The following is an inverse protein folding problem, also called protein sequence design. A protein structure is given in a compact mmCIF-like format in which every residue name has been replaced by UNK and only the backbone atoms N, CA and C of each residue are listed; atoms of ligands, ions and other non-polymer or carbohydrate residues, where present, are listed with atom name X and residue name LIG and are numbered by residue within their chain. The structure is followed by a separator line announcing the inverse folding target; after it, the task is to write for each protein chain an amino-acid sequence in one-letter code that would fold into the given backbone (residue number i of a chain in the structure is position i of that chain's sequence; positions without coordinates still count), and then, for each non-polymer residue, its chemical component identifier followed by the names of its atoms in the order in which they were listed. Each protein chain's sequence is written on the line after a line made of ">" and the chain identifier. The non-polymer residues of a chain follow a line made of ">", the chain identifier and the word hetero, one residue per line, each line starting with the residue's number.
data_IF_256764551010
#
_entry.id   IF_256764551010
#
_cell.length_a   1.000
_cell.length_b   1.000
_cell.length_c   1.000
_cell.angle_alpha   90.00
_cell.angle_beta   90.00
_cell.angle_gamma   90.00
#
_symmetry.space_group_name_H-M   'P 1'
#
loop_
_entity.id
_entity.type
_entity.pdbx_description
1 polymer ?
#
# COMPACT_ATOMS: atom_id res chain seq x y z
N UNK A 1 -15.13 -2.14 -40.56
CA UNK A 1 -15.26 -1.01 -40.15
C UNK A 1 -16.17 -0.59 -39.21
N UNK A 2 -17.91 -1.09 -39.65
CA UNK A 2 -18.44 -0.61 -38.61
C UNK A 2 -19.01 -1.55 -37.26
N UNK A 3 -17.85 -2.29 -36.86
CA UNK A 3 -18.20 -3.03 -36.02
C UNK A 3 -17.69 -2.72 -34.87
N UNK A 4 -16.54 -1.55 -34.63
CA UNK A 4 -16.00 -0.84 -33.61
C UNK A 4 -16.00 0.07 -32.85
N UNK A 5 -17.59 0.74 -33.82
CA UNK A 5 -18.25 2.21 -32.86
C UNK A 5 -18.79 1.59 -32.19
N UNK A 6 -20.05 0.54 -31.99
CA UNK A 6 -21.00 -0.15 -31.14
C UNK A 6 -20.37 -0.51 -29.71
N UNK A 7 -18.94 -0.76 -29.73
CA UNK A 7 -18.51 -1.14 -27.90
C UNK A 7 -17.70 -0.34 -27.45
N UNK A 8 -17.53 1.28 -27.87
CA UNK A 8 -17.27 2.26 -27.64
C UNK A 8 -17.96 2.91 -26.88
N UNK A 9 -19.20 2.83 -27.08
CA UNK A 9 -20.26 3.49 -26.43
C UNK A 9 -20.88 2.58 -24.88
N UNK A 10 -20.78 1.42 -24.97
CA UNK A 10 -20.64 0.31 -23.94
C UNK A 10 -19.57 0.98 -22.74
N UNK A 11 -18.71 0.97 -22.91
CA UNK A 11 -17.61 1.03 -21.75
C UNK A 11 -16.93 2.39 -21.45
N UNK A 12 -17.81 3.08 -21.80
CA UNK A 12 -17.67 4.51 -20.98
C UNK A 12 -18.39 4.58 -20.04
N UNK A 13 -19.84 3.93 -20.38
CA UNK A 13 -20.75 3.75 -19.30
C UNK A 13 -20.46 2.99 -17.89
N UNK A 14 -19.77 2.25 -18.52
CA UNK A 14 -19.23 1.20 -17.56
C UNK A 14 -17.98 1.74 -16.51
N UNK A 15 -17.25 2.45 -17.32
CA UNK A 15 -15.93 2.99 -16.28
C UNK A 15 -16.40 3.99 -15.56
N UNK A 16 -17.54 4.76 -15.70
CA UNK A 16 -17.66 5.86 -15.18
C UNK A 16 -19.08 5.26 -13.75
N UNK A 17 -19.38 4.10 -13.88
CA UNK A 17 -20.19 3.63 -13.13
C UNK A 17 -18.96 2.66 -12.35
N UNK A 18 -17.83 2.39 -12.48
CA UNK A 18 -16.49 2.13 -11.81
C UNK A 18 -16.43 2.77 -10.80
N UNK A 19 -15.66 3.81 -10.99
CA UNK A 19 -15.04 5.08 -10.56
C UNK A 19 -16.07 5.72 -9.21
N UNK A 20 -17.80 5.97 -9.87
CA UNK A 20 -18.51 5.94 -8.77
C UNK A 20 -18.71 4.55 -8.00
N UNK A 21 -18.92 3.50 -8.46
CA UNK A 21 -19.11 2.03 -7.73
C UNK A 21 -18.44 2.20 -5.98
N UNK A 22 -16.71 2.49 -6.29
CA UNK A 22 -15.75 2.38 -5.57
C UNK A 22 -16.22 3.67 -4.03
N UNK A 23 -16.84 4.37 -4.58
CA UNK A 23 -17.56 5.94 -3.78
C UNK A 23 -18.88 5.43 -3.32
N UNK A 24 -19.62 4.10 -3.25
CA UNK A 24 -20.54 3.69 -2.82
C UNK A 24 -20.39 1.94 -2.93
N UNK A 25 -19.61 1.72 -1.51
CA UNK A 25 -19.67 0.27 -0.74
C UNK A 25 -20.28 0.46 0.13
N UNK A 26 -21.59 -0.94 0.91
CA UNK A 26 -22.15 -0.05 2.49
C UNK A 26 -20.91 0.15 3.24
N UNK A 27 -20.64 0.81 4.09
CA UNK A 27 -20.62 0.85 5.62
C UNK A 27 -21.30 0.53 6.38
N UNK A 28 -20.08 -1.48 6.25
CA UNK A 28 -20.86 -1.85 7.38
C UNK A 28 -20.11 -1.31 9.30
N UNK A 29 -21.21 -0.32 9.25
CA UNK A 29 -20.94 -0.02 10.35
C UNK A 29 -21.56 -1.31 11.75
N UNK A 30 -20.87 -1.50 12.63
CA UNK A 30 -20.71 -2.04 14.08
C UNK A 30 -21.59 -0.94 14.60
N UNK A 31 -22.94 -1.00 15.08
CA UNK A 31 -23.67 -0.08 16.19
C UNK A 31 -24.36 -1.12 17.23
N UNK A 32 -24.16 -0.87 18.76
CA UNK A 32 -24.61 -1.35 19.24
C UNK A 32 -26.37 -0.87 19.58
N UNK A 33 -27.09 -1.58 20.12
CA UNK A 33 -28.83 -1.50 19.99
C UNK A 33 -28.98 0.17 20.63
N UNK A 34 -28.17 1.15 20.96
CA UNK A 34 -29.13 1.84 21.42
C UNK A 34 -28.10 3.66 20.73
N UNK A 35 -27.17 3.15 19.62
CA UNK A 35 -27.09 4.47 18.76
C UNK A 35 -25.99 5.23 19.51
N UNK A 36 -25.53 5.60 20.36
CA UNK A 36 -24.97 6.67 20.73
C UNK A 36 -23.12 5.60 21.03
N UNK A 37 -22.18 7.17 20.77
CA UNK A 37 -20.58 6.77 20.97
C UNK A 37 -20.07 5.85 22.25
N UNK A 38 -19.55 4.72 23.02
CA UNK A 38 -18.88 4.43 23.98
C UNK A 38 -18.31 5.33 24.05
N UNK A 39 -18.33 6.29 24.96
CA UNK A 39 -17.66 7.35 26.11
C UNK A 39 -17.10 6.73 27.11
N UNK A 40 -15.69 5.87 27.07
CA UNK A 40 -15.47 5.62 28.37
C UNK A 40 -15.19 6.66 29.28
N UNK A 41 -16.37 6.86 29.69
CA UNK A 41 -16.04 7.94 31.48
C UNK A 41 -14.73 7.77 32.09
N UNK A 42 -13.80 8.51 32.11
CA UNK A 42 -12.52 8.94 32.79
C UNK A 42 -13.25 9.41 33.55
N UNK A 43 -13.11 9.16 35.11
CA UNK A 43 -13.90 9.53 36.65
C UNK A 43 -12.54 10.57 37.05
N UNK A 44 -13.12 11.61 37.80
CA UNK A 44 -12.64 12.90 38.11
C UNK A 44 -12.46 12.62 39.61
N UNK A 45 -10.87 12.42 40.07
CA UNK A 45 -10.66 12.27 41.47
C UNK A 45 -9.45 12.49 41.41
N UNK A 46 -9.03 14.01 42.08
CA UNK A 46 -7.57 14.16 42.36
C UNK A 46 -6.66 14.95 42.17
N UNK A 47 -6.61 16.08 42.42
CA UNK A 47 -5.33 17.72 41.59
C UNK A 47 -4.43 16.93 42.68
N UNK A 48 -3.76 16.90 41.52
CA UNK A 48 -2.51 17.35 42.30
C UNK A 48 -1.57 18.19 41.85
N UNK A 49 -0.70 19.43 41.78
CA UNK A 49 0.38 19.98 41.13
C UNK A 49 0.83 19.47 40.05
N UNK A 50 1.44 19.99 39.09
CA UNK A 50 2.36 19.59 37.83
C UNK A 50 3.66 19.04 38.54
N UNK A 51 3.96 18.40 38.86
CA UNK A 51 5.35 17.53 39.02
C UNK A 51 6.17 17.70 37.47
N UNK A 52 6.70 18.57 37.45
CA UNK A 52 7.37 18.69 36.41
C UNK A 52 9.04 17.48 36.40
N UNK A 53 8.21 16.04 36.18
CA UNK A 53 9.27 15.40 36.38
C UNK A 53 10.15 15.11 34.74
N UNK A 54 11.24 15.20 35.37
CA UNK A 54 12.37 15.25 33.94
C UNK A 54 12.01 13.61 33.54
N UNK A 55 11.29 13.92 32.37
CA UNK A 55 11.07 12.99 31.31
C UNK A 55 12.66 12.06 31.05
N UNK A 56 12.67 11.05 31.28
CA UNK A 56 13.87 10.22 31.51
C UNK A 56 14.54 10.36 30.02
N UNK A 57 15.08 10.86 29.76
CA UNK A 57 16.25 11.14 28.56
C UNK A 57 15.91 9.62 28.16
N UNK A 58 15.25 9.04 27.11
CA UNK A 58 15.00 7.62 26.87
C UNK A 58 16.26 7.41 25.23
N UNK A 59 17.44 6.72 25.63
CA UNK A 59 18.08 6.43 24.54
C UNK A 59 17.75 5.80 23.31
N UNK A 60 17.49 6.48 22.05
CA UNK A 60 17.05 6.21 20.68
C UNK A 60 16.89 5.04 20.37
N UNK A 61 17.78 3.40 20.98
CA UNK A 61 18.13 2.31 20.17
C UNK A 61 16.93 1.50 21.27
N UNK A 62 16.58 2.24 21.94
CA UNK A 62 15.55 1.58 23.44
C UNK A 62 14.05 2.59 22.69
N UNK A 63 13.82 2.94 22.62
CA UNK A 63 12.37 4.00 22.13
C UNK A 63 12.72 3.32 20.65
N UNK A 64 13.49 2.96 19.92
CA UNK A 64 12.87 2.44 18.68
C UNK A 64 12.67 0.96 18.78
N UNK A 65 12.88 0.50 20.11
CA UNK A 65 13.27 -1.56 20.22
C UNK A 65 11.46 -1.50 20.61
N UNK A 66 11.12 -0.06 21.49
CA UNK A 66 9.69 -0.43 22.18
C UNK A 66 8.85 0.05 20.67
N UNK A 67 8.81 1.19 20.07
CA UNK A 67 8.26 1.08 18.95
C UNK A 67 7.69 -0.37 18.08
N UNK A 68 8.58 -1.18 18.10
CA UNK A 68 8.80 -1.85 17.02
C UNK A 68 7.96 -3.26 17.40
N UNK A 69 8.07 -3.36 19.32
CA UNK A 69 7.06 -4.29 19.75
C UNK A 69 5.83 -4.10 20.29
N UNK A 70 5.75 -2.96 20.07
CA UNK A 70 3.93 -2.70 20.79
C UNK A 70 2.77 -3.83 20.04
N UNK A 71 2.11 -3.89 20.64
CA UNK A 71 0.90 -4.53 21.05
C UNK A 71 -0.79 -3.81 20.53
N UNK A 72 -0.46 -2.48 19.96
CA UNK A 72 -1.79 -1.93 19.79
C UNK A 72 -1.47 -0.51 19.24
N UNK A 73 -2.21 0.06 18.22
CA UNK A 73 -2.40 1.72 18.13
C UNK A 73 -1.99 2.29 19.16
N UNK A 74 -2.60 2.13 20.52
CA UNK A 74 -2.76 3.22 21.62
C UNK A 74 -1.40 3.19 22.28
N UNK A 75 -0.77 2.44 22.21
CA UNK A 75 1.24 2.06 22.98
C UNK A 75 2.03 2.95 22.08
N UNK A 76 1.97 2.89 20.84
CA UNK A 76 2.34 3.96 19.88
C UNK A 76 2.02 5.01 20.15
N UNK A 77 0.94 5.86 20.30
CA UNK A 77 0.17 6.61 20.53
C UNK A 77 0.95 7.60 22.23
N UNK A 78 1.04 6.53 23.19
CA UNK A 78 1.75 6.87 24.79
C UNK A 78 3.16 6.82 24.11
N UNK A 79 3.72 6.30 23.44
CA UNK A 79 5.05 6.32 23.22
C UNK A 79 5.30 7.49 22.41
N UNK A 80 4.65 8.22 21.50
CA UNK A 80 4.75 9.58 20.93
C UNK A 80 4.05 10.39 21.95
N UNK A 81 3.13 10.40 22.41
CA UNK A 81 3.03 11.52 23.70
C UNK A 81 4.44 11.72 24.72
N UNK A 82 4.98 10.64 25.00
CA UNK A 82 5.58 10.40 25.62
C UNK A 82 7.01 11.34 25.69
N UNK A 83 7.42 11.23 24.40
CA UNK A 83 8.98 11.00 23.60
C UNK A 83 9.22 11.76 22.34
N UNK A 84 7.96 12.47 21.86
CA UNK A 84 7.80 13.31 20.35
C UNK A 84 9.17 14.26 19.87
N UNK A 85 9.46 14.86 20.99
CA UNK A 85 10.34 15.55 20.94
C UNK A 85 11.62 15.21 20.66
N UNK A 86 11.59 13.58 20.85
CA UNK A 86 12.80 12.86 20.98
C UNK A 86 13.24 12.08 19.99
N UNK A 87 12.34 11.80 18.57
CA UNK A 87 11.62 11.38 17.91
C UNK A 87 12.49 12.37 16.48
N UNK A 88 13.25 11.23 15.85
CA UNK A 88 14.06 11.21 14.23
C UNK A 88 13.58 10.32 13.12
N UNK A 89 14.18 10.49 12.66
CA UNK A 89 13.11 9.51 10.54
C UNK A 89 13.28 8.42 11.14
N UNK A 90 14.03 7.74 12.64
CA UNK A 90 14.14 6.50 12.25
C UNK A 90 12.32 6.18 12.99
N UNK A 91 12.95 6.34 14.14
CA UNK A 91 11.74 7.06 15.43
C UNK A 91 10.59 6.89 14.31
N UNK A 92 10.24 7.48 13.45
CA UNK A 92 9.08 8.35 12.76
C UNK A 92 8.75 6.96 12.09
N UNK A 93 9.44 6.06 11.55
CA UNK A 93 9.29 5.01 9.95
C UNK A 93 8.81 4.05 10.66
N UNK A 94 9.24 3.90 11.80
CA UNK A 94 9.13 2.46 12.94
C UNK A 94 7.51 2.98 13.38
N UNK A 95 7.82 4.01 13.68
CA UNK A 95 5.99 4.58 14.79
C UNK A 95 4.76 4.50 13.76
N UNK A 96 4.96 5.04 12.51
CA UNK A 96 3.98 5.15 11.47
C UNK A 96 3.97 3.54 11.46
N UNK A 97 4.84 2.39 10.70
CA UNK A 97 4.47 1.38 10.73
C UNK A 97 4.51 0.41 11.33
N UNK A 98 4.40 0.95 12.21
CA UNK A 98 3.54 -0.32 13.78
C UNK A 98 2.39 0.25 14.10
N UNK A 99 1.71 1.91 13.47
CA UNK A 99 0.63 2.25 13.73
C UNK A 99 -0.28 1.52 12.69
N UNK A 100 0.10 1.46 11.07
CA UNK A 100 -0.19 0.82 10.39
C UNK A 100 -0.56 -0.89 10.18
N UNK A 101 0.21 -1.01 11.76
CA UNK A 101 0.36 -2.71 12.02
C UNK A 101 -0.98 -2.84 12.57
N UNK A 102 -1.27 -2.08 13.46
CA UNK A 102 -2.53 -2.15 14.41
C UNK A 102 -3.74 -0.93 14.57
N UNK A 103 -3.45 -0.63 13.03
CA UNK A 103 -4.87 0.61 12.88
C UNK A 103 -4.74 0.13 11.33
N UNK A 104 -4.59 -0.63 10.93
CA UNK A 104 -4.94 -0.83 9.48
C UNK A 104 -6.48 -0.41 9.23
N UNK A 105 -6.71 0.36 7.69
CA UNK A 105 -7.79 0.76 7.51
C UNK A 105 -8.63 2.09 8.26
N UNK A 106 -7.95 2.72 9.53
CA UNK A 106 -8.47 3.40 10.74
C UNK A 106 -8.07 4.65 10.71
N UNK A 107 -7.58 5.25 9.84
CA UNK A 107 -7.45 6.48 9.77
C UNK A 107 -7.99 7.37 10.10
N UNK A 108 -9.00 7.51 9.73
CA UNK A 108 -10.64 8.54 10.28
C UNK A 108 -10.72 8.45 11.94
N UNK A 109 -10.49 7.20 12.72
CA UNK A 109 -10.42 7.14 14.34
C UNK A 109 -9.21 7.80 14.91
N UNK A 110 -7.94 7.28 13.85
CA UNK A 110 -7.09 8.35 14.60
C UNK A 110 -6.30 10.10 14.17
N UNK A 111 -7.73 10.20 13.11
CA UNK A 111 -7.58 12.13 13.26
C UNK A 111 -8.16 12.59 13.87
N UNK A 112 -9.10 11.90 14.81
CA UNK A 112 -9.47 12.36 16.39
C UNK A 112 -8.51 12.55 17.21
N UNK A 113 -7.21 11.98 17.45
CA UNK A 113 -6.75 11.70 18.29
C UNK A 113 -5.86 13.45 18.30
N UNK A 114 -4.99 13.88 19.17
CA UNK A 114 -4.16 14.63 19.41
C UNK A 114 -3.06 14.46 19.03
N UNK A 115 -2.68 13.09 19.64
CA UNK A 115 -0.76 12.40 19.45
C UNK A 115 -0.76 12.63 18.35
N UNK A 116 -1.79 11.91 17.26
CA UNK A 116 -1.76 11.63 15.73
C UNK A 116 -1.45 12.76 14.96
N UNK A 117 -1.87 14.16 15.52
CA UNK A 117 -1.44 15.20 14.74
C UNK A 117 -0.15 15.62 15.44
N UNK A 118 0.28 15.60 16.81
CA UNK A 118 1.54 15.44 16.89
C UNK A 118 2.70 15.21 16.34
N UNK A 119 2.37 13.52 16.08
CA UNK A 119 3.06 12.49 14.88
C UNK A 119 3.15 13.39 13.45
N UNK A 120 2.10 13.73 13.52
CA UNK A 120 1.97 14.32 11.60
C UNK A 120 3.12 15.61 11.83
N UNK A 121 2.72 16.38 12.78
CA UNK A 121 3.29 17.17 12.82
C UNK A 121 5.13 17.45 12.87
N UNK A 122 5.25 16.54 13.74
CA UNK A 122 6.67 15.66 13.76
C UNK A 122 7.25 15.40 12.41
N UNK A 123 6.30 14.41 11.52
CA UNK A 123 6.59 14.59 10.41
C UNK A 123 7.33 15.35 9.51
N UNK A 124 6.55 16.45 9.51
CA UNK A 124 6.27 17.64 8.67
C UNK A 124 7.72 18.34 9.03
N UNK A 125 8.04 18.15 10.10
CA UNK A 125 9.22 18.78 10.84
C UNK A 125 10.62 18.15 10.08
N UNK A 126 10.58 16.92 10.34
CA UNK A 126 11.63 16.09 9.75
C UNK A 126 11.46 15.65 8.51
N UNK A 127 10.49 15.84 7.46
CA UNK A 127 10.73 15.25 5.89
C UNK A 127 12.08 16.22 5.50
N UNK A 128 12.32 17.43 5.76
CA UNK A 128 13.89 17.58 4.92
C UNK A 128 14.81 16.58 5.28
N UNK A 129 15.12 15.71 6.19
CA UNK A 129 16.18 15.18 7.24
C UNK A 129 16.01 13.94 7.43
N UNK A 130 14.73 13.14 6.19
CA UNK A 130 14.32 12.21 6.18
C UNK A 130 15.65 10.93 5.63
N UNK A 131 15.20 9.85 5.87
CA UNK A 131 16.21 9.00 4.94
C UNK A 131 14.87 7.87 3.87
N UNK A 132 16.14 7.51 2.85
CA UNK A 132 15.29 6.72 2.01
C UNK A 132 14.48 5.46 2.44
N UNK A 133 14.44 5.00 3.52
CA UNK A 133 13.43 3.83 3.81
C UNK A 133 12.26 4.68 5.09
N UNK A 134 13.15 5.65 5.92
CA UNK A 134 11.69 5.82 5.94
C UNK A 134 10.56 6.57 5.25
N UNK A 135 11.21 7.04 4.60
CA UNK A 135 10.38 7.98 3.45
C UNK A 135 9.24 6.80 2.47
N UNK A 136 9.98 5.85 2.51
CA UNK A 136 9.17 4.41 1.88
C UNK A 136 8.31 3.74 3.17
N UNK A 137 8.83 3.86 4.59
CA UNK A 137 7.91 3.20 5.37
C UNK A 137 6.51 4.05 5.66
N UNK A 138 6.90 5.49 5.28
CA UNK A 138 6.18 6.44 5.88
C UNK A 138 4.79 6.11 4.72
N UNK A 139 4.83 6.22 3.50
CA UNK A 139 4.18 6.16 1.99
C UNK A 139 3.45 4.88 2.29
N UNK A 140 4.09 3.76 2.55
CA UNK A 140 3.30 2.48 3.08
C UNK A 140 2.33 2.36 4.09
N UNK A 141 2.66 3.32 5.40
CA UNK A 141 1.96 3.03 6.11
C UNK A 141 0.85 4.05 6.30
N UNK A 142 1.25 4.93 5.57
CA UNK A 142 0.29 5.86 5.36
C UNK A 142 -1.23 5.54 4.37
N UNK A 143 -0.67 4.92 3.08
CA UNK A 143 -1.42 3.97 2.19
C UNK A 143 -2.45 2.38 3.13
N UNK A 144 -1.39 1.73 3.84
CA UNK A 144 -2.00 0.66 4.79
C UNK A 144 -3.14 1.44 5.80
N UNK A 145 -3.06 2.57 6.51
CA UNK A 145 -4.29 3.12 7.46
C UNK A 145 -5.02 4.14 6.23
N UNK A 146 -5.08 3.97 5.20
CA UNK A 146 -5.86 4.26 4.63
C UNK A 146 -5.67 6.13 4.49
N UNK A 147 -5.01 6.49 4.76
CA UNK A 147 -4.70 7.90 5.00
C UNK A 147 -5.42 8.69 3.70
N UNK A 148 -6.58 9.17 4.24
CA UNK A 148 -7.47 10.25 3.31
C UNK A 148 -6.64 11.64 2.27
N UNK A 149 -6.22 11.18 0.74
CA UNK A 149 -5.44 11.66 0.28
C UNK A 149 -5.83 13.08 0.14
N UNK A 150 -7.17 14.06 0.08
CA UNK A 150 -7.97 15.34 -0.35
C UNK A 150 -7.12 15.87 1.22
N UNK A 151 -7.84 15.63 2.61
CA UNK A 151 -7.14 15.80 3.71
C UNK A 151 -6.21 16.12 3.71
N UNK A 152 -5.26 15.46 3.48
CA UNK A 152 -3.55 15.32 3.59
C UNK A 152 -2.51 15.68 2.58
N UNK A 153 -3.70 16.27 1.47
CA UNK A 153 -2.68 16.67 -0.62
C UNK A 153 -1.18 17.19 0.39
N UNK A 154 -1.34 18.43 1.32
CA UNK A 154 0.33 19.26 1.39
C UNK A 154 0.70 18.06 2.00
N UNK A 155 0.87 17.42 2.81
CA UNK A 155 1.81 16.28 3.72
C UNK A 155 2.22 14.98 2.40
N UNK A 156 1.08 14.80 1.52
CA UNK A 156 1.43 14.03 0.48
C UNK A 156 2.42 14.70 -0.58
N UNK A 157 2.09 16.05 -0.82
CA UNK A 157 3.27 16.44 -1.73
C UNK A 157 4.56 16.86 -1.31
N UNK A 158 4.55 17.02 0.01
CA UNK A 158 5.60 17.02 0.81
C UNK A 158 6.80 16.39 0.64
N UNK A 159 5.73 14.71 1.45
CA UNK A 159 6.01 13.38 1.07
C UNK A 159 7.12 12.99 -0.02
N UNK A 160 6.01 13.59 -1.25
CA UNK A 160 6.63 13.49 -2.44
C UNK A 160 8.12 14.17 -3.40
N UNK A 161 7.71 14.90 -2.59
CA UNK A 161 9.12 16.42 -2.85
C UNK A 161 10.50 15.50 -1.76
N UNK A 162 10.04 15.39 -0.87
CA UNK A 162 11.62 14.39 -0.13
C UNK A 162 11.65 13.03 -0.46
N UNK A 163 10.90 12.15 -1.03
CA UNK A 163 10.95 11.13 -1.73
C UNK A 163 12.00 11.26 -2.67
N UNK A 164 11.07 12.38 -3.57
CA UNK A 164 11.95 13.12 -5.17
C UNK A 164 13.80 13.10 -4.92
N UNK A 165 14.02 13.94 -3.97
CA UNK A 165 15.32 14.22 -3.63
C UNK A 165 16.23 12.99 -3.10
N UNK A 166 15.49 12.30 -2.61
CA UNK A 166 16.32 10.88 -2.14
C UNK A 166 15.59 9.37 -3.48
N UNK A 167 15.46 9.89 -4.19
CA UNK A 167 14.97 8.81 -5.10
C UNK A 167 16.01 8.05 -5.67
N UNK A 168 17.44 8.03 -6.37
CA UNK A 168 18.91 7.65 -6.73
C UNK A 168 19.07 6.72 -5.34
N UNK A 169 18.12 7.01 -4.49
CA UNK A 169 18.99 6.36 -2.82
C UNK A 169 18.28 5.12 -2.48
N UNK A 170 17.01 5.04 -3.33
CA UNK A 170 16.17 4.01 -3.07
C UNK A 170 16.75 2.76 -3.34
N UNK A 171 16.38 1.55 -2.67
CA UNK A 171 16.57 0.65 -3.42
C UNK A 171 15.26 -0.24 -3.86
N UNK A 172 14.98 -1.37 -4.40
CA UNK A 172 13.99 -2.07 -5.39
C UNK A 172 13.03 -1.75 -4.32
N UNK A 173 12.96 -2.12 -3.19
CA UNK A 173 11.61 -1.97 -1.97
C UNK A 173 11.15 -0.97 -1.57
N UNK A 174 11.76 0.25 -1.81
CA UNK A 174 12.06 1.34 -1.32
C UNK A 174 10.84 1.66 -2.07
N UNK A 175 11.55 1.65 -3.53
CA UNK A 175 11.01 2.33 -4.71
C UNK A 175 9.21 1.64 -5.08
N UNK A 176 8.84 -0.23 -4.72
CA UNK A 176 8.21 -0.54 -4.95
C UNK A 176 6.89 -0.04 -4.10
N UNK A 177 7.51 -0.03 -2.61
CA UNK A 177 6.78 0.31 -1.50
C UNK A 177 6.21 1.82 -1.80
N UNK A 178 6.55 2.91 -2.46
CA UNK A 178 6.69 4.27 -2.45
C UNK A 178 5.27 4.19 -3.80
N UNK A 179 5.51 3.52 -5.18
CA UNK A 179 4.83 3.52 -6.16
C UNK A 179 3.22 2.75 -5.28
N UNK A 180 3.37 1.56 -5.06
CA UNK A 180 2.19 0.89 -4.21
C UNK A 180 1.53 1.93 -3.17
N UNK A 181 2.12 2.56 -2.67
CA UNK A 181 1.10 3.54 -1.74
C UNK A 181 0.54 4.74 -2.41
N UNK A 182 1.05 4.68 -3.48
CA UNK A 182 0.57 6.40 -4.57
C UNK A 182 -0.27 5.36 -5.08
N UNK A 183 -0.55 4.24 -5.59
CA UNK A 183 -1.23 3.39 -6.33
C UNK A 183 -2.69 3.19 -5.25
N UNK A 184 -2.24 3.22 -4.30
CA UNK A 184 -3.56 2.82 -3.34
C UNK A 184 -4.44 3.87 -3.00
N UNK A 185 -3.42 4.84 -2.36
CA UNK A 185 -4.17 6.09 -2.23
C UNK A 185 -4.62 6.57 -3.02
N UNK A 186 -4.81 6.09 -4.68
CA UNK A 186 -5.14 6.54 -5.72
C UNK A 186 -4.52 8.07 -5.69
N UNK A 187 -3.42 8.54 -5.25
CA UNK A 187 -3.18 10.04 -5.80
C UNK A 187 -2.51 10.08 -6.98
N UNK A 188 -3.31 10.63 -7.81
CA UNK A 188 -3.04 11.03 -9.44
C UNK A 188 -2.43 12.30 -9.29
N UNK A 189 -2.14 12.15 -8.42
CA UNK A 189 -1.46 13.93 -8.28
C UNK A 189 -1.52 14.89 -9.18
N UNK A 190 -2.86 15.61 -9.15
CA UNK A 190 -3.29 16.39 -10.76
C UNK A 190 -2.59 17.70 -10.03
N UNK A 191 -1.49 18.14 -9.51
CA UNK A 191 -0.16 18.56 -9.68
C UNK A 191 0.70 18.30 -10.79
N UNK A 192 1.19 19.56 -11.34
CA UNK A 192 2.42 18.87 -12.50
C UNK A 192 3.61 18.19 -11.72
N UNK A 193 4.09 18.49 -10.33
CA UNK A 193 5.38 18.08 -10.00
C UNK A 193 5.08 16.41 -9.24
N UNK A 194 3.66 16.19 -8.56
CA UNK A 194 3.32 14.76 -8.34
C UNK A 194 3.51 13.97 -9.70
N UNK A 195 2.61 14.74 -10.67
CA UNK A 195 2.82 13.76 -11.70
C UNK A 195 3.93 12.90 -12.47
N UNK A 196 4.72 14.31 -12.15
CA UNK A 196 6.61 14.11 -12.41
C UNK A 196 7.36 13.26 -11.54
N UNK A 197 7.08 12.88 -9.93
CA UNK A 197 7.84 12.13 -9.05
C UNK A 197 6.94 10.96 -9.41
N UNK A 198 5.45 10.43 -10.07
CA UNK A 198 5.51 9.43 -10.52
C UNK A 198 6.12 8.81 -11.36
N UNK A 199 6.47 9.73 -12.49
CA UNK A 199 7.25 9.18 -13.92
C UNK A 199 8.62 9.06 -13.81
N UNK A 200 9.09 9.86 -12.54
CA UNK A 200 10.55 9.91 -11.83
C UNK A 200 10.77 8.40 -11.38
N UNK A 201 9.01 7.87 -10.71
CA UNK A 201 9.50 6.61 -9.52
C UNK A 201 9.40 5.43 -10.64
N UNK A 202 8.46 5.32 -11.85
CA UNK A 202 8.66 4.30 -12.84
C UNK A 202 10.18 4.40 -13.62
N UNK A 203 10.49 5.16 -13.92
CA UNK A 203 11.99 5.20 -14.86
C UNK A 203 12.82 4.67 -13.72
N UNK A 204 13.12 5.35 -11.98
CA UNK A 204 14.30 4.74 -11.17
C UNK A 204 13.69 3.04 -11.05
N UNK A 205 12.66 2.66 -11.48
CA UNK A 205 12.11 1.43 -10.53
C UNK A 205 12.88 0.46 -11.57
N UNK A 206 13.37 0.50 -12.66
CA UNK A 206 13.72 -0.28 -13.92
C UNK A 206 15.12 -0.36 -13.33
N UNK A 207 15.43 0.61 -13.13
CA UNK A 207 17.20 1.02 -12.77
C UNK A 207 17.33 -0.21 -11.83
N UNK A 208 16.07 -0.35 -10.12
CA UNK A 208 16.50 -1.05 -9.11
C UNK A 208 16.45 -2.26 -9.33
N UNK A 209 15.40 -2.50 -10.00
CA UNK A 209 14.72 -4.06 -10.39
C UNK A 209 15.96 -4.64 -11.21
N UNK A 210 16.61 -4.04 -12.04
CA UNK A 210 17.88 -4.72 -12.68
C UNK A 210 19.48 -4.85 -11.84
N UNK A 211 19.12 -4.32 -10.63
CA UNK A 211 19.93 -4.13 -9.87
C UNK A 211 20.07 -4.70 -8.12
N UNK A 212 18.61 -5.32 -8.65
CA UNK A 212 18.42 -5.92 -7.16
C UNK A 212 18.79 -7.49 -7.96
N UNK A 213 19.63 -8.47 -6.94
CA UNK A 213 20.13 -9.74 -7.25
C UNK A 213 18.89 -10.57 -7.10
N UNK A 214 18.01 -10.32 -6.26
CA UNK A 214 16.69 -11.42 -5.61
C UNK A 214 15.70 -10.81 -5.16
N UNK A 215 14.79 -9.97 -6.38
CA UNK A 215 13.49 -9.06 -5.78
C UNK A 215 12.59 -10.03 -5.58
N UNK A 216 12.10 -9.46 -3.91
CA UNK A 216 11.01 -10.42 -3.26
C UNK A 216 9.68 -10.57 -4.15
N UNK A 217 9.33 -11.36 -4.15
CA UNK A 217 7.78 -12.05 -4.48
C UNK A 217 6.85 -10.79 -4.37
N UNK A 218 6.71 -9.81 -3.00
CA UNK A 218 5.73 -9.01 -2.65
C UNK A 218 6.36 -7.93 -3.08
N UNK A 219 7.48 -7.61 -4.13
CA UNK A 219 8.26 -6.49 -4.17
C UNK A 219 7.42 -6.43 -6.04
N UNK A 220 7.35 -7.58 -6.67
CA UNK A 220 7.11 -7.54 -8.03
C UNK A 220 5.81 -7.77 -7.93
N UNK A 221 5.16 -8.40 -7.29
CA UNK A 221 3.44 -7.92 -7.20
C UNK A 221 3.02 -7.10 -7.02
N UNK A 222 3.70 -5.90 -5.94
CA UNK A 222 3.40 -4.84 -5.75
C UNK A 222 3.80 -3.67 -7.02
N UNK A 223 4.43 -4.30 -7.80
CA UNK A 223 5.14 -2.88 -8.67
C UNK A 223 4.01 -3.30 -9.88
N UNK A 224 3.98 -4.34 -10.44
CA UNK A 224 2.76 -5.15 -11.53
C UNK A 224 1.36 -4.26 -10.53
N UNK A 225 0.92 -4.20 -9.53
CA UNK A 225 -0.56 -3.80 -9.28
C UNK A 225 -0.62 -2.74 -9.37
N UNK A 226 0.46 -1.94 -8.98
CA UNK A 226 0.36 0.03 -8.61
C UNK A 226 0.40 0.34 -9.85
N UNK A 227 1.48 -0.25 -10.84
CA UNK A 227 1.33 0.03 -12.35
C UNK A 227 0.05 0.28 -13.27
N UNK A 228 -0.71 -1.11 -13.02
CA UNK A 228 -2.21 -1.17 -13.28
C UNK A 228 -3.10 -0.40 -12.41
N UNK A 229 -2.76 -0.59 -11.28
CA UNK A 229 -3.83 0.62 -10.26
C UNK A 229 -3.99 2.37 -10.88
N UNK A 230 -2.39 2.64 -11.16
CA UNK A 230 -2.24 4.35 -11.85
C UNK A 230 -2.59 4.16 -13.17
N UNK A 231 -3.02 3.17 -14.16
CA UNK A 231 -3.01 2.84 -15.26
C UNK A 231 -1.56 3.62 -15.88
N UNK A 232 -0.15 3.11 -15.37
CA UNK A 232 1.18 3.67 -15.62
C UNK A 232 1.20 2.57 -16.93
N UNK A 233 1.80 2.97 -17.90
CA UNK A 233 2.38 1.25 -18.38
C UNK A 233 3.57 1.87 -18.80
N UNK A 234 4.69 1.07 -17.92
CA UNK A 234 6.01 1.22 -18.38
C UNK A 234 6.61 0.96 -19.57
N UNK A 235 7.92 1.15 -19.74
CA UNK A 235 8.56 0.42 -21.10
C UNK A 235 8.11 -0.75 -21.53
N UNK A 236 8.00 -1.78 -22.73
CA UNK A 236 7.65 -2.58 -22.61
C UNK A 236 8.60 -3.84 -22.10
N UNK A 237 9.97 -3.76 -22.17
CA UNK A 237 11.32 -4.59 -22.20
C UNK A 237 11.18 -4.37 -20.24
N UNK A 238 10.94 -2.98 -19.69
CA UNK A 238 10.70 -3.39 -18.24
C UNK A 238 9.91 -4.39 -17.73
N UNK A 239 8.23 -4.53 -17.88
CA UNK A 239 7.30 -4.83 -18.18
C UNK A 239 7.79 -6.36 -18.29
N UNK A 240 8.41 -6.79 -19.20
CA UNK A 240 8.57 -7.66 -19.56
C UNK A 240 9.76 -8.77 -18.93
N UNK A 241 10.38 -8.23 -18.24
CA UNK A 241 11.79 -8.00 -16.94
C UNK A 241 11.13 -8.55 -15.61
N UNK A 242 9.99 -7.67 -15.65
CA UNK A 242 9.10 -8.09 -14.20
C UNK A 242 8.17 -9.11 -14.32
N UNK A 243 7.86 -9.69 -15.29
CA UNK A 243 6.95 -10.65 -15.52
C UNK A 243 8.17 -11.94 -15.74
N UNK A 244 9.41 -12.14 -15.95
CA UNK A 244 10.83 -12.75 -16.20
C UNK A 244 10.91 -13.25 -14.68
N UNK A 245 11.29 -12.32 -13.46
CA UNK A 245 10.97 -12.42 -12.75
C UNK A 245 10.30 -12.76 -11.78
N UNK A 246 9.46 -12.57 -11.81
CA UNK A 246 7.99 -13.05 -11.37
C UNK A 246 7.78 -13.91 -11.29
N UNK A 247 8.07 -15.35 -13.01
CA UNK A 247 7.70 -16.74 -13.26
C UNK A 247 8.84 -17.09 -12.20
N UNK A 248 9.95 -16.67 -12.11
CA UNK A 248 10.94 -17.34 -11.79
C UNK A 248 10.78 -17.45 -10.16
N UNK A 249 10.30 -16.54 -9.22
CA UNK A 249 9.70 -16.66 -7.95
C UNK A 249 8.50 -16.98 -7.62
N UNK A 250 7.73 -17.41 -8.87
CA UNK A 250 6.13 -17.96 -8.68
C UNK A 250 5.91 -18.88 -7.28
N UNK A 251 6.79 -19.98 -6.98
CA UNK A 251 7.02 -20.72 -5.66
C UNK A 251 6.82 -20.43 -4.84
N UNK A 252 7.33 -18.81 -4.40
CA UNK A 252 7.62 -17.64 -3.43
C UNK A 252 6.27 -17.06 -3.02
N UNK A 253 5.63 -17.25 -4.15
CA UNK A 253 3.93 -15.96 -3.98
C UNK A 253 3.16 -16.86 -2.89
N UNK A 254 2.89 -15.73 -2.18
CA UNK A 254 1.68 -15.96 -1.33
C UNK A 254 0.34 -16.22 -2.59
N UNK A 255 -0.63 -16.47 -2.40
CA UNK A 255 -2.05 -16.47 -2.89
C UNK A 255 -2.76 -15.09 -3.79
N UNK A 256 -2.24 -14.06 -2.16
CA UNK A 256 -2.51 -12.72 -2.25
C UNK A 256 -1.78 -12.53 -3.03
N UNK A 257 -0.59 -12.53 -3.46
CA UNK A 257 0.66 -11.68 -5.05
C UNK A 257 0.26 -12.88 -6.19
N UNK A 258 -0.13 -13.99 -6.02
CA UNK A 258 -0.59 -14.11 -7.17
C UNK A 258 -1.41 -14.23 -8.11
N UNK A 259 -3.03 -13.58 -7.43
CA UNK A 259 -4.00 -12.98 -7.86
C UNK A 259 -3.75 -12.09 -8.19
N UNK A 260 -3.39 -11.04 -7.26
CA UNK A 260 -3.03 -9.50 -7.85
C UNK A 260 -1.89 -9.37 -9.20
N UNK A 261 -1.37 -10.27 -9.27
CA UNK A 261 0.10 -10.49 -10.15
C UNK A 261 -0.77 -10.64 -11.68
N UNK A 262 -1.27 -11.46 -11.81
CA UNK A 262 -2.49 -11.89 -12.95
C UNK A 262 -3.08 -11.00 -13.08
N UNK A 263 -4.50 -10.05 -12.24
CA UNK A 263 -4.78 -9.24 -12.69
C UNK A 263 -4.26 -8.10 -13.11
N UNK A 264 -3.22 -7.43 -12.53
CA UNK A 264 -2.38 -6.51 -12.78
C UNK A 264 -1.84 -6.38 -14.50
N UNK A 265 -1.55 -7.77 -15.02
CA UNK A 265 -0.98 -8.50 -16.34
C UNK A 265 -2.09 -8.15 -17.57
N UNK A 266 -3.39 -8.86 -16.86
CA UNK A 266 -4.57 -8.40 -17.64
C UNK A 266 -5.44 -7.28 -17.30
N UNK A 267 -4.91 -6.19 -16.87
CA UNK A 267 -5.51 -5.07 -16.68
C UNK A 267 -4.64 -4.00 -17.33
N UNK A 268 -3.06 -4.34 -17.39
CA UNK A 268 -2.04 -3.71 -18.22
C UNK A 268 -2.35 -4.01 -19.76
N UNK A 269 -3.31 -5.20 -20.34
CA UNK A 269 -3.11 -5.72 -21.02
C UNK A 269 -1.89 -6.06 -22.27
N UNK A 270 -0.60 -6.98 -20.94
CA UNK A 270 0.27 -7.45 -21.51
C UNK A 270 0.32 -8.68 -21.82
N UNK A 271 0.70 -9.60 -22.94
CA UNK A 271 0.98 -10.74 -23.10
C UNK A 271 2.43 -11.60 -22.52
N UNK A 272 1.64 -12.16 -21.52
CA UNK A 272 2.83 -12.95 -20.73
C UNK A 272 3.48 -14.35 -20.78
N UNK A 273 2.88 -13.97 -22.41
CA UNK A 273 3.55 -15.59 -22.86
C UNK A 273 2.75 -17.06 -22.00
N UNK A 274 2.58 -18.14 -22.94
CA UNK A 274 1.88 -19.05 -22.61
C UNK A 274 2.57 -20.18 -21.19
N UNK A 275 4.22 -19.99 -21.57
CA UNK A 275 4.94 -20.61 -19.97
C UNK A 275 4.18 -20.16 -19.14
N UNK A 276 4.34 -18.81 -18.55
CA UNK A 276 3.81 -17.63 -17.65
C UNK A 276 2.66 -17.96 -17.05
N UNK A 277 1.69 -18.43 -18.13
CA UNK A 277 0.29 -18.58 -17.82
C UNK A 277 0.14 -20.39 -17.50
N UNK A 278 1.27 -20.91 -18.09
CA UNK A 278 1.00 -22.28 -17.26
C UNK A 278 1.61 -22.70 -16.01
N UNK A 279 2.59 -21.55 -16.02
CA UNK A 279 3.17 -21.75 -14.61
C UNK A 279 2.17 -20.70 -13.23
N UNK A 280 0.95 -20.14 -13.53
CA UNK A 280 0.71 -19.04 -12.86
C UNK A 280 -0.78 -20.27 -13.00
N UNK A 281 -1.16 -21.50 -13.96
CA UNK A 281 -2.18 -22.16 -13.40
C UNK A 281 -1.84 -23.28 -12.17
N UNK A 282 -0.54 -23.42 -12.90
CA UNK A 282 -0.17 -24.92 -11.56
C UNK A 282 0.28 -24.48 -9.91
N UNK A 283 1.06 -23.04 -10.00
CA UNK A 283 0.90 -22.29 -8.67
C UNK A 283 -0.39 -22.14 -8.25
N UNK A 284 -1.36 -21.79 -8.80
CA UNK A 284 -3.10 -21.72 -8.20
C UNK A 284 -3.30 -23.15 -7.99
N UNK A 285 -2.90 -24.06 -8.79
CA UNK A 285 -3.53 -25.19 -8.43
C UNK A 285 -2.91 -25.96 -7.17
N UNK A 286 -2.06 -25.54 -6.90
CA UNK A 286 -1.31 -26.23 -5.68
C UNK A 286 -1.62 -24.89 -4.35
N UNK A 287 -1.89 -23.95 -4.17
CA UNK A 287 -2.10 -22.98 -3.34
C UNK A 287 -3.59 -22.82 -3.10
N UNK A 288 -4.41 -23.25 -3.79
CA UNK A 288 -5.92 -22.89 -3.92
C UNK A 288 -6.85 -22.77 -2.71
N UNK A 289 -6.19 -24.09 -2.03
CA UNK A 289 -7.02 -24.15 -0.32
C UNK A 289 -6.34 -23.28 0.49
N UNK A 290 -5.22 -22.29 0.02
CA UNK A 290 -5.03 -21.15 1.14
C UNK A 290 -5.44 -19.75 0.42
N UNK A 291 -6.12 -19.62 -0.62
CA UNK A 291 -6.65 -18.33 -1.45
C UNK A 291 -7.59 -17.78 -0.14
N UNK A 292 -8.08 -16.68 0.37
CA UNK A 292 -9.12 -16.11 0.65
C UNK A 292 -10.09 -16.25 -0.35
N UNK A 293 -11.48 -16.15 0.23
CA UNK A 293 -12.52 -15.63 -0.94
C UNK A 293 -12.29 -14.91 -1.93
N UNK A 294 -11.52 -13.41 -1.79
CA UNK A 294 -11.65 -12.12 -1.84
C UNK A 294 -10.10 -12.52 -3.42
N UNK A 295 -9.42 -13.50 -2.69
CA UNK A 295 -7.72 -13.55 -3.59
C UNK A 295 -8.54 -14.72 -4.65
N UNK A 296 -9.43 -15.51 -4.59
CA UNK A 296 -9.88 -16.63 -5.71
C UNK A 296 -10.65 -15.92 -6.16
N UNK A 297 -11.65 -14.60 -6.18
CA UNK A 297 -12.35 -14.37 -6.87
C UNK A 297 -11.76 -13.21 -7.77
N UNK A 298 -10.51 -12.64 -7.20
CA UNK A 298 -9.41 -11.44 -8.37
C UNK A 298 -9.09 -12.62 -9.15
N UNK A 299 -8.34 -13.75 -8.88
CA UNK A 299 -7.84 -14.75 -9.55
C UNK A 299 -8.60 -15.24 -10.45
N UNK A 300 -9.65 -15.75 -10.24
CA UNK A 300 -11.47 -16.27 -11.26
C UNK A 300 -11.21 -15.26 -12.23
N UNK A 301 -11.21 -13.99 -12.00
CA UNK A 301 -11.95 -13.07 -12.89
C UNK A 301 -10.75 -12.79 -13.64
N UNK A 302 -9.51 -12.73 -13.17
CA UNK A 302 -8.19 -12.41 -14.52
C UNK A 302 -7.94 -13.44 -14.82
N UNK A 303 -8.09 -14.91 -14.79
CA UNK A 303 -8.11 -16.31 -15.76
C UNK A 303 -9.10 -15.72 -16.53
N UNK A 304 -10.05 -15.60 -16.44
CA UNK A 304 -11.17 -15.08 -17.43
C UNK A 304 -10.60 -13.95 -18.75
N UNK A 305 -10.24 -13.04 -18.14
CA UNK A 305 -9.36 -12.33 -19.72
C UNK A 305 -8.40 -13.08 -20.42
N UNK A 306 -7.93 -14.21 -19.92
CA UNK A 306 -6.72 -15.10 -20.57
C UNK A 306 -7.61 -16.21 -21.03
N UNK A 307 -9.31 -16.92 -21.24
CA UNK A 307 -9.58 -17.46 -21.46
C UNK A 307 -8.97 -18.76 -20.61
N UNK A 308 -8.97 -18.40 -19.49
CA UNK A 308 -8.64 -19.77 -18.75
C UNK A 308 -9.77 -19.45 -17.88
N UNK A 309 -11.00 -20.76 -17.14
CA UNK A 309 -11.48 -21.14 -16.56
C UNK A 309 -10.65 -21.71 -15.41
N UNK A 310 -10.76 -21.29 -13.89
CA UNK A 310 -10.63 -21.89 -12.59
C UNK A 310 -11.09 -23.23 -12.03
N UNK A 311 -12.74 -23.32 -12.75
CA UNK A 311 -12.89 -24.34 -12.63
C UNK A 311 -12.18 -25.75 -13.26
N UNK A 312 -11.80 -25.40 -14.39
CA UNK A 312 -10.97 -26.63 -15.25
C UNK A 312 -9.44 -26.53 -14.52
N UNK A 313 -9.05 -25.65 -13.92
CA UNK A 313 -7.67 -25.70 -13.49
C UNK A 313 -7.40 -26.49 -12.19
N UNK A 314 -8.59 -26.33 -11.16
CA UNK A 314 -9.04 -27.28 -10.26
C UNK A 314 -9.27 -28.75 -10.60
N UNK A 315 -10.25 -29.02 -11.45
CA UNK A 315 -10.66 -30.02 -11.83
C UNK A 315 -10.48 -30.33 -13.37
N UNK A 316 -8.79 -30.54 -13.39
CA UNK A 316 -9.11 -30.85 -14.88
C UNK A 316 -9.69 -32.49 -15.61
N UNK A 317 -10.59 -31.82 -16.57
CA UNK A 317 -11.04 -32.97 -17.72
C UNK A 317 -10.28 -34.46 -17.64
N UNK A 318 -10.50 -35.10 -16.98
CA UNK A 318 -9.21 -36.58 -17.59
C UNK A 318 -10.07 -36.63 -18.76
N UNK A 319 -9.17 -36.14 -19.96
CA UNK A 319 -8.84 -36.78 -21.52
C UNK A 319 -8.25 -37.94 -21.26
#
# INVERSE_FOLDING_TARGET
>A
KLRMQSFLGVLTRSSMMWSLAVRRLPLLRGRDALGLPLLVRRSTSGVDPPHHGKVAVMYPQILNRRLSRVRSAEEVLALVDSHSESFDCIHLGTAFVSLSRHAAGQYFDLQGDPTFDVLLTRLRTLLPQARPRTLASVWFALAKLQCDPEKEKELLLQLAHASAVHLPRFNHRDVTSTIWACGYLGVAFESKDGRQFLDDLVEVSAQKLRHDPNPSPLSLSNSLWAYARLRRHPERDFIRQLLDESQESLPNFQPRDLSQTLWAVATLRCDPGKGFLDDVVTATRRQMRDFSDNDAHIMRKAFGEFGIDLAEVLHPSDD
#
